data_IF_103107026237
#
_entry.id   IF_103107026237
#
_cell.length_a   1.000
_cell.length_b   1.000
_cell.length_c   1.000
_cell.angle_alpha   90.00
_cell.angle_beta   90.00
_cell.angle_gamma   90.00
#
_symmetry.space_group_name_H-M   'P 1'
#
loop_
_entity.id
_entity.type
_entity.pdbx_description
1 polymer ?
#
# COMPACT_ATOMS: atom_id res chain seq x y z
N UNK A 1 41.47 -7.28 60.12
CA UNK A 1 41.39 -8.50 58.66
C UNK A 1 39.94 -8.20 58.67
N UNK A 2 38.92 -7.65 59.47
CA UNK A 2 37.66 -7.79 59.44
C UNK A 2 36.71 -6.42 58.87
N UNK A 3 37.46 -5.46 58.60
CA UNK A 3 37.48 -4.58 58.50
C UNK A 3 36.97 -4.34 56.33
N UNK A 4 38.48 -5.14 55.67
CA UNK A 4 38.46 -5.39 54.19
C UNK A 4 37.60 -6.09 53.95
N UNK A 5 37.02 -6.71 54.75
CA UNK A 5 35.86 -8.39 54.30
C UNK A 5 34.27 -7.18 54.30
N UNK A 6 34.42 -6.39 55.13
CA UNK A 6 33.22 -5.46 55.06
C UNK A 6 33.10 -4.72 53.13
N UNK A 7 34.00 -4.06 53.40
CA UNK A 7 34.67 -3.43 52.14
C UNK A 7 34.29 -3.54 50.93
N UNK A 8 34.69 -5.29 50.98
CA UNK A 8 34.81 -5.98 49.91
C UNK A 8 33.12 -6.23 49.52
N UNK A 9 32.75 -6.55 50.40
CA UNK A 9 30.71 -7.38 50.42
C UNK A 9 30.33 -5.66 49.75
N UNK A 10 30.59 -4.64 50.07
CA UNK A 10 30.05 -3.45 49.78
C UNK A 10 30.11 -3.39 47.93
N UNK A 11 31.52 -3.08 48.00
CA UNK A 11 32.05 -3.22 46.85
C UNK A 11 30.49 -4.30 45.35
N UNK A 12 30.64 -4.98 46.42
CA UNK A 12 30.12 -6.63 45.23
C UNK A 12 28.56 -5.82 45.26
N UNK A 13 27.89 -5.17 46.55
CA UNK A 13 26.85 -5.06 46.55
C UNK A 13 26.50 -4.24 45.48
N UNK A 14 27.21 -3.13 45.76
CA UNK A 14 27.36 -1.92 44.26
C UNK A 14 27.38 -2.17 43.28
N UNK A 15 28.23 -3.28 42.59
CA UNK A 15 28.82 -3.73 41.64
C UNK A 15 27.55 -4.83 40.89
N UNK A 16 26.71 -5.41 41.63
CA UNK A 16 25.81 -6.06 41.28
C UNK A 16 24.45 -5.32 41.39
N UNK A 17 24.13 -4.20 42.32
CA UNK A 17 22.78 -3.56 41.94
C UNK A 17 22.60 -2.48 40.90
N UNK A 18 24.51 -2.15 40.24
CA UNK A 18 24.51 -1.46 38.94
C UNK A 18 24.39 -2.60 37.44
N UNK A 19 24.65 -3.80 37.59
CA UNK A 19 24.49 -4.61 36.85
C UNK A 19 22.68 -4.81 36.48
N UNK A 20 21.85 -4.84 37.82
CA UNK A 20 20.67 -5.18 37.92
C UNK A 20 19.77 -3.99 37.11
N UNK A 21 20.21 -2.80 37.82
CA UNK A 21 20.16 -1.56 36.73
C UNK A 21 19.96 -1.10 35.67
N UNK A 22 21.07 -1.55 34.88
CA UNK A 22 21.69 -1.62 33.60
C UNK A 22 20.36 -2.43 33.12
N UNK A 23 20.60 -3.69 33.37
CA UNK A 23 19.56 -5.10 32.89
C UNK A 23 18.11 -4.81 32.70
N UNK A 24 17.63 -3.49 34.16
CA UNK A 24 15.97 -3.00 34.31
C UNK A 24 15.93 -2.02 32.90
N UNK A 25 16.97 -0.96 32.76
CA UNK A 25 16.93 0.16 31.58
C UNK A 25 16.99 -0.09 30.15
N UNK A 26 17.86 -1.55 29.66
CA UNK A 26 18.11 -2.15 28.60
C UNK A 26 16.46 -2.00 27.66
N UNK A 27 15.69 -2.67 28.42
CA UNK A 27 14.26 -3.03 27.91
C UNK A 27 13.50 -1.56 27.61
N UNK A 28 13.77 -0.32 28.39
CA UNK A 28 13.37 0.65 28.34
C UNK A 28 13.66 1.71 27.12
N UNK A 29 14.88 1.04 27.09
CA UNK A 29 16.07 2.40 26.29
C UNK A 29 15.71 1.83 24.90
N UNK A 30 15.50 0.63 24.35
CA UNK A 30 14.77 -0.16 23.50
C UNK A 30 13.39 0.06 22.98
N UNK A 31 12.46 0.33 24.03
CA UNK A 31 10.89 0.85 23.94
C UNK A 31 10.92 2.39 23.08
N UNK A 32 11.94 3.00 24.12
CA UNK A 32 12.52 4.22 23.64
C UNK A 32 12.45 4.85 21.99
N UNK A 33 13.97 3.69 21.44
CA UNK A 33 14.40 3.43 20.66
C UNK A 33 13.46 3.32 19.60
N UNK A 34 12.48 2.27 19.55
CA UNK A 34 11.44 1.86 18.47
C UNK A 34 10.34 2.82 18.56
N UNK A 35 10.14 3.85 20.00
CA UNK A 35 9.22 4.78 19.76
C UNK A 35 9.61 6.09 18.83
N UNK A 36 10.76 6.20 19.18
CA UNK A 36 11.46 7.20 17.81
C UNK A 36 11.41 6.83 16.51
N UNK A 37 11.92 5.52 16.33
CA UNK A 37 11.88 4.83 15.09
C UNK A 37 10.55 5.15 14.30
N UNK A 38 9.43 4.32 15.28
CA UNK A 38 8.21 4.73 15.14
C UNK A 38 8.10 5.77 14.87
N UNK A 39 8.12 7.22 15.18
CA UNK A 39 7.97 8.83 15.33
C UNK A 39 8.88 9.28 13.75
N UNK A 40 10.08 8.54 13.61
CA UNK A 40 10.91 9.41 12.35
C UNK A 40 10.78 8.59 11.45
N UNK A 41 10.92 7.20 11.25
CA UNK A 41 10.60 6.91 9.73
C UNK A 41 8.81 7.21 9.08
N UNK A 42 8.96 8.44 8.61
CA UNK A 42 7.59 8.86 8.15
C UNK A 42 6.69 8.06 6.87
N UNK A 43 6.04 7.39 7.31
CA UNK A 43 5.27 6.43 6.30
C UNK A 43 4.85 7.21 5.05
N UNK A 44 5.75 6.25 3.96
CA UNK A 44 5.55 6.67 2.81
C UNK A 44 4.09 6.02 2.36
N UNK A 45 2.89 6.26 1.60
CA UNK A 45 2.50 5.03 0.76
C UNK A 45 2.82 6.00 -1.01
N UNK A 46 3.45 4.22 -1.75
CA UNK A 46 3.22 4.68 -2.73
C UNK A 46 1.88 4.69 -3.59
N UNK A 47 1.57 5.31 -4.67
CA UNK A 47 0.22 4.81 -4.68
C UNK A 47 0.74 4.85 -6.73
N UNK A 48 0.17 3.40 -7.38
CA UNK A 48 0.12 3.37 -8.49
C UNK A 48 -0.50 3.21 -9.72
N UNK A 49 -0.97 4.46 -10.25
CA UNK A 49 -2.50 4.32 -11.09
C UNK A 49 -1.33 3.52 -12.47
N UNK A 50 -1.82 2.42 -12.83
CA UNK A 50 -1.86 1.59 -13.70
C UNK A 50 -1.90 2.58 -15.36
N UNK A 51 -0.71 1.53 -16.10
CA UNK A 51 -0.88 2.28 -17.41
C UNK A 51 -0.70 4.03 -18.06
N UNK A 52 -0.97 4.52 -18.60
CA UNK A 52 -0.83 6.22 -18.62
C UNK A 52 -0.30 6.51 -20.38
N UNK A 53 -0.09 7.32 -20.69
CA UNK A 53 0.17 7.83 -22.20
C UNK A 53 0.01 6.89 -23.18
N UNK A 54 0.60 6.22 -24.05
CA UNK A 54 0.52 5.39 -25.12
C UNK A 54 -0.47 3.95 -24.52
N UNK A 55 -0.27 3.98 -23.55
CA UNK A 55 -0.95 2.04 -22.54
C UNK A 55 -2.03 2.79 -22.11
N UNK A 56 -2.86 2.83 -23.12
CA UNK A 56 -4.62 2.77 -22.40
C UNK A 56 -5.08 2.10 -21.09
N UNK A 57 -4.63 0.65 -21.32
CA UNK A 57 -5.36 -0.40 -20.49
C UNK A 57 -5.93 -1.34 -21.40
N UNK A 58 -7.04 -1.76 -20.33
CA UNK A 58 -8.52 -1.94 -21.16
C UNK A 58 -9.25 -1.12 -21.65
N UNK A 59 -10.16 -1.29 -22.44
CA UNK A 59 -10.93 -0.27 -22.84
C UNK A 59 -12.75 -0.62 -22.72
N UNK A 60 -13.72 0.01 -22.07
CA UNK A 60 -14.43 -0.34 -22.04
C UNK A 60 -15.70 -0.23 -23.39
N UNK A 61 -16.84 -0.67 -23.46
CA UNK A 61 -17.77 -0.63 -24.74
C UNK A 61 -17.48 0.38 -25.30
N UNK A 62 -17.69 1.70 -24.53
CA UNK A 62 -18.09 2.89 -24.69
C UNK A 62 -16.87 3.88 -24.90
N UNK A 63 -15.47 3.07 -25.18
CA UNK A 63 -14.15 4.14 -25.28
C UNK A 63 -13.69 4.60 -24.22
N UNK A 64 -14.59 4.01 -22.97
CA UNK A 64 -13.75 4.45 -21.93
C UNK A 64 -12.27 3.66 -21.65
N UNK A 65 -11.40 4.46 -21.98
CA UNK A 65 -9.94 3.46 -21.29
C UNK A 65 -9.40 3.56 -20.00
N UNK A 66 -9.12 2.23 -19.26
CA UNK A 66 -8.84 2.13 -17.81
C UNK A 66 -7.80 2.97 -17.22
N UNK A 67 -6.91 3.71 -17.89
CA UNK A 67 -5.88 4.53 -17.81
C UNK A 67 -6.70 5.72 -16.97
N UNK A 68 -7.60 6.18 -17.27
CA UNK A 68 -7.87 7.63 -16.88
C UNK A 68 -8.99 6.85 -15.97
N UNK A 69 -9.69 6.00 -15.77
CA UNK A 69 -9.94 5.71 -14.42
C UNK A 69 -9.14 5.21 -13.41
N UNK A 70 -7.93 4.62 -13.54
CA UNK A 70 -7.02 4.45 -12.74
C UNK A 70 -6.02 6.08 -11.86
N UNK A 71 -6.50 6.66 -12.79
CA UNK A 71 -5.67 7.68 -12.59
C UNK A 71 -6.83 8.79 -11.50
N UNK A 72 -8.37 8.93 -11.97
CA UNK A 72 -8.97 9.25 -11.42
C UNK A 72 -9.37 8.77 -9.87
N UNK A 73 -9.21 6.97 -9.20
CA UNK A 73 -9.42 6.61 -8.67
C UNK A 73 -7.70 6.83 -7.27
N UNK A 74 -6.80 6.85 -8.13
CA UNK A 74 -5.72 7.35 -7.44
C UNK A 74 -5.62 8.65 -6.81
N UNK A 75 -6.25 9.69 -7.67
CA UNK A 75 -6.43 10.80 -6.80
C UNK A 75 -6.84 10.96 -5.63
N UNK A 76 -8.12 10.21 -5.75
CA UNK A 76 -8.58 9.90 -4.17
C UNK A 76 -8.37 9.47 -3.43
N UNK A 77 -7.70 8.08 -3.72
CA UNK A 77 -7.10 7.79 -2.39
C UNK A 77 -5.32 8.57 -2.31
N UNK A 78 -5.04 9.19 -3.10
CA UNK A 78 -3.84 10.34 -2.84
C UNK A 78 -4.63 11.46 -1.87
N UNK A 79 -5.75 11.92 -2.07
CA UNK A 79 -6.33 12.84 -1.53
C UNK A 79 -6.60 12.61 0.25
N UNK A 80 -7.20 11.37 0.16
CA UNK A 80 -7.58 10.94 1.83
C UNK A 80 -6.27 10.81 2.09
N UNK A 81 -5.21 10.12 1.70
CA UNK A 81 -3.84 9.45 2.11
C UNK A 81 -3.12 11.04 3.09
N UNK A 82 -3.00 11.97 2.22
CA UNK A 82 -2.66 13.19 2.38
C UNK A 82 -3.64 13.97 3.36
N UNK A 83 -4.67 13.80 3.34
CA UNK A 83 -5.49 14.97 4.51
C UNK A 83 -5.32 14.10 5.71
N UNK A 84 -5.01 12.87 6.32
CA UNK A 84 -4.88 12.01 7.21
C UNK A 84 -3.28 12.40 7.36
N UNK A 85 -2.50 12.59 6.68
CA UNK A 85 -0.66 13.92 7.19
C UNK A 85 0.33 12.42 6.53
N UNK A 86 -0.34 11.72 5.73
CA UNK A 86 0.51 10.30 4.89
C UNK A 86 1.76 11.31 3.78
N UNK A 87 2.92 10.90 3.99
CA UNK A 87 3.44 11.06 2.80
C UNK A 87 3.23 10.24 1.38
N UNK A 88 2.84 10.60 0.35
CA UNK A 88 2.30 10.01 -0.57
C UNK A 88 3.09 10.52 -1.96
N UNK A 89 3.06 9.15 -2.41
CA UNK A 89 4.47 9.59 -3.92
C UNK A 89 2.89 8.64 -4.95
N UNK A 90 3.11 9.38 -6.13
CA UNK A 90 2.32 9.17 -7.21
C UNK A 90 3.32 8.62 -8.25
N UNK A 91 3.25 6.95 -9.15
CA UNK A 91 4.24 6.63 -10.07
C UNK A 91 4.05 7.97 -11.21
N UNK A 92 2.72 8.32 -11.47
CA UNK A 92 1.98 9.50 -12.43
C UNK A 92 1.16 9.85 -11.55
N UNK A 93 1.27 10.79 -11.64
CA UNK A 93 -0.41 12.56 -11.27
C UNK A 93 -0.94 13.11 -12.76
N UNK A 94 -0.24 12.14 -13.97
CA UNK A 94 -1.04 12.90 -15.04
C UNK A 94 -1.02 11.62 -16.02
N UNK A 95 -1.73 12.07 -17.64
CA UNK A 95 -1.89 10.67 -18.25
C UNK A 95 -0.98 10.49 -18.92
N UNK A 96 0.54 10.16 -18.19
CA UNK A 96 1.75 9.84 -19.17
C UNK A 96 2.22 8.32 -19.00
N UNK A 97 3.21 8.07 -19.97
CA UNK A 97 3.89 6.95 -18.94
C UNK A 97 5.48 7.33 -19.31
N UNK A 98 5.95 6.85 -17.75
CA UNK A 98 7.19 7.05 -17.25
C UNK A 98 8.18 6.80 -18.42
N UNK A 99 7.75 5.60 -19.56
CA UNK A 99 8.79 4.88 -20.66
C UNK A 99 8.80 6.08 -21.73
N UNK A 100 7.92 7.21 -22.22
CA UNK A 100 7.72 7.43 -23.62
C UNK A 100 8.71 7.79 -24.55
N UNK A 101 9.70 8.75 -23.52
CA UNK A 101 10.82 8.68 -24.26
C UNK A 101 11.84 7.48 -25.02
N UNK A 102 11.69 6.47 -24.29
CA UNK A 102 12.47 4.94 -24.81
C UNK A 102 12.25 4.91 -25.83
N UNK A 103 13.38 4.82 -26.89
CA UNK A 103 13.28 4.25 -28.11
C UNK A 103 13.14 2.83 -28.54
N UNK A 104 12.25 2.57 -29.23
CA UNK A 104 11.76 0.75 -30.10
C UNK A 104 10.59 0.82 -30.13
N UNK A 105 10.21 -0.54 -29.53
CA UNK A 105 8.72 -1.00 -30.00
C UNK A 105 7.74 -0.36 -28.76
N UNK A 106 6.59 -0.61 -28.76
CA UNK A 106 5.41 -0.20 -27.87
C UNK A 106 5.72 -1.05 -26.68
N UNK A 107 6.05 -2.29 -27.15
CA UNK A 107 6.18 -3.71 -25.99
C UNK A 107 7.41 -2.79 -25.38
N UNK A 108 8.31 -2.40 -25.64
CA UNK A 108 10.10 -1.71 -25.18
C UNK A 108 9.27 -1.06 -23.91
N UNK A 109 9.00 -0.03 -24.43
CA UNK A 109 8.60 1.06 -23.92
C UNK A 109 7.62 0.78 -22.64
N UNK A 110 6.19 -0.32 -23.23
CA UNK A 110 5.34 -0.24 -22.11
C UNK A 110 6.62 -1.32 -20.63
N UNK A 111 7.77 -1.88 -21.29
CA UNK A 111 8.85 -2.59 -20.31
C UNK A 111 9.24 -1.60 -19.27
N UNK A 112 9.77 -0.59 -20.09
CA UNK A 112 10.45 0.46 -19.64
C UNK A 112 9.47 1.42 -18.60
N UNK A 113 8.61 1.55 -18.66
CA UNK A 113 7.57 2.29 -18.10
C UNK A 113 7.16 1.59 -16.74
N UNK A 114 7.06 0.17 -16.53
CA UNK A 114 6.97 -0.44 -15.82
C UNK A 114 8.56 -0.94 -14.70
N UNK A 115 9.44 -0.98 -15.32
CA UNK A 115 11.02 -0.99 -14.68
C UNK A 115 10.73 0.55 -14.19
N UNK A 116 10.45 1.75 -14.95
CA UNK A 116 10.70 2.61 -13.70
C UNK A 116 9.83 3.10 -12.97
N UNK A 117 8.54 2.58 -12.43
CA UNK A 117 7.32 2.16 -11.57
C UNK A 117 8.29 1.41 -10.54
N UNK A 118 9.05 0.24 -10.83
CA UNK A 118 9.45 -0.11 -10.05
C UNK A 118 10.50 0.25 -9.11
N UNK A 119 11.27 0.94 -10.25
CA UNK A 119 12.59 2.31 -9.46
C UNK A 119 12.03 2.85 -8.55
N UNK A 120 10.84 3.59 -8.78
CA UNK A 120 10.75 4.63 -7.70
C UNK A 120 9.97 3.77 -6.48
N UNK A 121 9.68 2.87 -6.70
CA UNK A 121 8.82 1.66 -5.17
C UNK A 121 10.16 1.17 -4.47
N UNK A 122 11.34 0.74 -5.65
CA UNK A 122 12.45 0.85 -4.85
C UNK A 122 12.90 1.45 -4.18
N UNK A 123 13.60 2.72 -4.53
CA UNK A 123 14.30 3.82 -3.73
C UNK A 123 13.30 4.64 -2.66
N UNK A 124 12.25 4.52 -2.66
CA UNK A 124 11.29 4.72 -1.80
C UNK A 124 10.90 4.01 -0.22
N UNK A 125 10.84 2.98 -0.89
CA UNK A 125 10.26 1.46 -0.04
C UNK A 125 9.31 1.91 1.14
N UNK A 126 8.43 2.16 0.50
CA UNK A 126 6.71 2.49 1.31
C UNK A 126 6.92 1.52 2.33
N UNK A 127 5.78 1.99 3.28
CA UNK A 127 4.61 1.04 4.18
C UNK A 127 3.98 0.14 3.03
N UNK A 128 3.44 0.86 2.14
CA UNK A 128 2.33 0.39 1.42
C UNK A 128 2.31 0.75 -0.39
N UNK A 129 2.64 -0.14 -1.03
CA UNK A 129 2.36 0.13 -2.54
C UNK A 129 1.12 -0.18 -3.06
N UNK A 130 -0.08 0.70 -3.42
CA UNK A 130 -0.90 0.07 -4.12
C UNK A 130 -0.87 0.79 -5.40
N UNK A 131 -0.82 -0.29 -6.49
CA UNK A 131 -1.00 -0.21 -7.73
C UNK A 131 -2.71 -0.16 -8.43
N UNK A 132 -3.42 0.31 -9.10
CA UNK A 132 -4.89 0.82 -9.27
C UNK A 132 -5.08 0.48 -10.23
N UNK A 133 -6.01 -0.62 -10.71
CA UNK A 133 -6.00 -1.02 -12.14
C UNK A 133 -7.28 -1.32 -12.54
N UNK A 134 -7.54 -1.85 -13.50
CA UNK A 134 -9.66 -2.38 -14.07
C UNK A 134 -9.26 -3.68 -14.99
N UNK A 135 -10.27 -4.95 -14.03
CA UNK A 135 -10.14 -5.73 -14.90
C UNK A 135 -10.80 -5.89 -16.36
N UNK A 136 -10.51 -7.06 -17.25
CA UNK A 136 -11.44 -6.83 -18.26
C UNK A 136 -11.81 -8.45 -19.11
N UNK A 137 -12.52 -9.18 -18.65
CA UNK A 137 -12.97 -10.82 -19.60
C UNK A 137 -13.68 -10.45 -20.53
N UNK A 138 -13.14 -9.96 -21.93
CA UNK A 138 -14.19 -9.99 -22.73
C UNK A 138 -15.02 -11.56 -23.48
N UNK A 139 -14.69 -12.23 -22.97
CA UNK A 139 -15.00 -13.70 -23.41
C UNK A 139 -16.50 -13.90 -22.21
N UNK A 140 -16.47 -13.15 -21.07
CA UNK A 140 -17.27 -13.39 -19.99
C UNK A 140 -17.73 -12.03 -19.57
N UNK A 141 -18.77 -11.31 -20.38
CA UNK A 141 -18.79 -10.00 -19.76
C UNK A 141 -19.90 -9.86 -18.26
N UNK A 142 -20.01 -11.02 -17.70
CA UNK A 142 -20.81 -11.61 -16.83
C UNK A 142 -20.09 -10.89 -15.54
N UNK A 143 -18.69 -11.21 -15.37
CA UNK A 143 -17.46 -11.27 -14.44
C UNK A 143 -17.50 -9.96 -14.00
N UNK A 144 -17.98 -9.85 -12.31
CA UNK A 144 -17.79 -8.47 -11.81
C UNK A 144 -16.97 -8.65 -10.14
N UNK A 145 -16.86 -7.78 -9.95
CA UNK A 145 -16.44 -7.39 -8.69
C UNK A 145 -14.71 -7.62 -8.51
N UNK A 146 -14.25 -6.33 -7.51
CA UNK A 146 -13.24 -6.35 -7.06
C UNK A 146 -12.41 -7.06 -6.82
N UNK A 147 -10.87 -7.19 -7.04
CA UNK A 147 -10.11 -8.15 -6.80
C UNK A 147 -8.71 -7.79 -6.49
N UNK A 148 -7.72 -8.20 -5.52
CA UNK A 148 -6.86 -7.68 -4.89
C UNK A 148 -5.92 -8.31 -5.02
N UNK A 149 -4.49 -8.53 -5.76
CA UNK A 149 -3.79 -9.37 -6.14
C UNK A 149 -2.48 -8.78 -5.18
N UNK A 150 -1.34 -10.23 -4.79
CA UNK A 150 -0.38 -10.07 -4.44
C UNK A 150 0.72 -10.98 -5.17
N UNK A 151 2.16 -10.45 -4.74
CA UNK A 151 2.84 -11.39 -5.41
C UNK A 151 2.95 -12.78 -4.96
N UNK A 152 3.72 -14.03 -6.23
CA UNK A 152 3.80 -14.82 -5.76
C UNK A 152 5.31 -15.06 -5.37
N UNK A 153 5.32 -16.61 -5.06
CA UNK A 153 6.77 -16.94 -5.07
C UNK A 153 7.29 -17.38 -3.69
N UNK A 154 8.86 -17.60 -3.21
CA UNK A 154 9.38 -17.55 -2.14
C UNK A 154 10.76 -16.45 -1.53
N UNK A 155 10.61 -15.80 -2.92
CA UNK A 155 11.82 -15.30 -2.56
C UNK A 155 11.25 -14.20 -1.93
N UNK A 156 12.15 -13.41 -1.21
CA UNK A 156 11.69 -12.16 0.09
C UNK A 156 10.31 -12.24 0.54
N UNK A 157 10.05 -13.91 1.31
CA UNK A 157 9.04 -14.22 1.94
C UNK A 157 8.96 -13.50 2.79
N UNK A 158 9.18 -12.46 3.77
CA UNK A 158 8.65 -11.66 4.98
C UNK A 158 7.98 -10.40 3.86
N UNK A 159 8.39 -9.89 2.58
CA UNK A 159 7.88 -9.10 1.93
C UNK A 159 6.62 -9.52 1.00
N UNK A 160 6.58 -10.61 0.86
CA UNK A 160 5.50 -11.58 -0.05
C UNK A 160 4.42 -11.84 1.35
N UNK A 161 5.06 -12.36 2.32
CA UNK A 161 4.00 -12.32 3.84
C UNK A 161 3.33 -11.10 3.75
N UNK A 162 4.17 -9.91 4.06
CA UNK A 162 3.24 -8.83 4.13
C UNK A 162 2.39 -8.08 3.19
N UNK A 163 3.15 -8.36 1.73
CA UNK A 163 2.30 -7.73 0.82
C UNK A 163 0.62 -8.77 0.80
N UNK A 164 1.20 -10.51 0.85
CA UNK A 164 -0.36 -10.78 1.22
C UNK A 164 -1.22 -10.24 2.47
N UNK A 165 -0.44 -10.04 4.00
CA UNK A 165 -1.84 -9.46 4.17
C UNK A 165 -2.69 -8.46 4.03
N UNK A 166 -1.66 -7.44 3.18
CA UNK A 166 -2.23 -6.18 2.99
C UNK A 166 -3.34 -6.20 1.91
N UNK A 167 -2.95 -7.50 1.38
CA UNK A 167 -3.80 -7.77 -0.01
C UNK A 167 -5.31 -8.13 0.87
N UNK A 168 -5.23 -9.16 1.54
CA UNK A 168 -6.43 -9.88 2.37
C UNK A 168 -7.36 -8.61 2.97
N UNK A 169 -6.54 -7.69 4.17
CA UNK A 169 -7.22 -6.45 4.68
C UNK A 169 -8.02 -5.97 3.61
N UNK A 170 -6.85 -5.29 2.43
CA UNK A 170 -7.83 -4.58 0.98
C UNK A 170 -8.81 -5.02 0.92
N UNK A 171 -8.56 -6.03 0.56
CA UNK A 171 -9.50 -7.06 0.08
C UNK A 171 -10.96 -7.40 0.68
N UNK A 172 -11.04 -7.60 1.83
CA UNK A 172 -11.70 -7.76 2.80
C UNK A 172 -13.05 -6.15 3.32
N UNK A 173 -11.50 -5.02 2.90
CA UNK A 173 -12.61 -3.31 2.88
C UNK A 173 -13.41 -3.22 1.93
N UNK A 174 -12.94 -3.77 0.67
CA UNK A 174 -13.24 -3.61 -0.82
C UNK A 174 -14.98 -4.41 -0.94
N UNK A 175 -14.86 -5.52 -0.33
CA UNK A 175 -16.25 -6.69 -0.36
C UNK A 175 -17.19 -5.78 0.59
N UNK A 176 -16.74 -5.31 1.57
CA UNK A 176 -17.38 -4.71 2.89
C UNK A 176 -18.12 -3.80 2.38
N UNK A 177 -16.96 -3.07 2.07
CA UNK A 177 -17.49 -1.18 1.53
C UNK A 177 -18.42 -1.06 0.33
N UNK A 178 -17.86 -1.53 -0.59
CA UNK A 178 -18.23 -1.81 -2.27
C UNK A 178 -19.38 -1.92 -2.08
N UNK A 179 -19.60 -3.39 -1.25
CA UNK A 179 -20.96 -4.68 -1.65
C UNK A 179 -21.25 -4.79 -2.89
N UNK A 180 -19.97 -4.95 -3.57
CA UNK A 180 -20.51 -5.67 -4.81
C UNK A 180 -21.31 -6.82 -5.46
N UNK A 181 -21.47 -7.71 -4.27
CA UNK A 181 -22.32 -9.24 -4.23
C UNK A 181 -21.34 -10.14 -4.39
N UNK A 182 -19.71 -9.76 -4.19
CA UNK A 182 -19.17 -11.39 -4.27
C UNK A 182 -18.56 -11.91 -2.91
N UNK A 183 -17.60 -12.54 -3.03
CA UNK A 183 -17.23 -13.50 -2.41
C UNK A 183 -15.37 -13.18 -2.39
N UNK A 184 -15.23 -12.83 -3.27
CA UNK A 184 -13.74 -12.84 -3.46
C UNK A 184 -12.77 -12.81 -2.31
N UNK A 185 -11.66 -13.39 -2.58
CA UNK A 185 -10.92 -13.19 -1.93
C UNK A 185 -9.28 -12.91 -2.43
N UNK A 186 -8.09 -12.61 -1.79
CA UNK A 186 -7.07 -12.15 -2.58
C UNK A 186 -6.35 -13.01 -3.37
N UNK A 187 -5.57 -12.94 -4.19
CA UNK A 187 -4.96 -14.22 -4.59
C UNK A 187 -3.55 -13.61 -4.51
N UNK A 188 -2.49 -14.55 -5.18
CA UNK A 188 -1.34 -14.51 -5.50
C UNK A 188 -1.46 -14.24 -7.10
N UNK A 189 -0.54 -13.54 -7.30
CA UNK A 189 -0.30 -13.23 -9.11
C UNK A 189 1.40 -13.63 -9.60
N UNK A 190 1.68 -14.09 -10.44
CA UNK A 190 3.07 -13.83 -11.19
C UNK A 190 3.35 -13.79 -12.42
N UNK A 191 4.17 -13.68 -13.18
CA UNK A 191 4.59 -12.79 -14.22
C UNK A 191 4.12 -11.18 -14.13
N UNK A 192 3.58 -10.55 -13.71
CA UNK A 192 3.94 -9.43 -13.58
C UNK A 192 4.91 -8.74 -12.98
N UNK A 193 5.51 -7.56 -14.18
CA UNK A 193 6.91 -7.42 -13.79
C UNK A 193 7.24 -6.49 -12.59
N UNK A 194 5.93 -5.65 -11.83
CA UNK A 194 6.11 -4.50 -10.76
C UNK A 194 6.14 -5.70 -9.74
N UNK A 195 5.28 -6.61 -9.63
CA UNK A 195 5.13 -7.93 -8.61
C UNK A 195 6.63 -8.56 -8.47
N UNK A 196 7.57 -8.67 -9.50
CA UNK A 196 9.01 -9.49 -9.08
C UNK A 196 9.60 -8.61 -8.30
N UNK A 197 10.23 -9.84 -7.29
CA UNK A 197 11.42 -9.16 -6.34
C UNK A 197 11.03 -8.15 -5.64
N UNK A 198 9.91 -7.75 -5.46
CA UNK A 198 9.61 -6.57 -3.90
C UNK A 198 10.15 -6.45 -3.41
N UNK A 199 10.76 -4.82 -3.09
CA UNK A 199 11.36 -4.31 -1.89
C UNK A 199 10.61 -3.67 -0.75
N UNK A 200 9.35 -3.70 -0.74
CA UNK A 200 8.48 -3.11 0.05
C UNK A 200 7.32 -3.92 -0.35
N UNK A 201 6.15 -3.89 0.78
CA UNK A 201 4.49 -4.32 0.49
C UNK A 201 3.67 -4.03 -0.67
N UNK A 202 3.74 -4.41 -1.60
CA UNK A 202 2.83 -4.30 -2.73
C UNK A 202 1.51 -5.24 -3.24
N UNK A 203 0.77 -4.30 -3.38
CA UNK A 203 -0.38 -5.14 -4.35
C UNK A 203 -0.78 -4.84 -5.57
N UNK A 204 -1.86 -5.23 -6.43
CA UNK A 204 -2.71 -4.51 -7.30
C UNK A 204 -3.83 -5.29 -6.98
N UNK A 205 -4.80 -3.64 -6.95
CA UNK A 205 -5.91 -3.68 -6.79
C UNK A 205 -6.96 -3.50 -8.37
N UNK A 206 -6.99 -4.57 -8.72
CA UNK A 206 -8.37 -4.80 -9.61
C UNK A 206 -9.67 -4.14 -9.42
N UNK A 207 -9.89 -2.95 -9.85
CA UNK A 207 -11.13 -2.23 -8.92
C UNK A 207 -12.77 -2.94 -9.28
N UNK A 208 -13.50 -3.17 -10.54
CA UNK A 208 -13.56 -4.18 -11.26
C UNK A 208 -13.80 -4.11 -12.64
N UNK A 209 -14.51 -4.57 -13.13
CA UNK A 209 -14.36 -5.19 -14.88
C UNK A 209 -15.52 -4.29 -15.40
N UNK A 210 -13.85 -3.67 -16.77
CA UNK A 210 -14.31 -2.67 -17.66
C UNK A 210 -15.03 -3.41 -18.39
N UNK A 211 -14.80 -4.98 -18.93
CA UNK A 211 -15.59 -5.02 -20.18
C UNK A 211 -17.47 -5.58 -19.65
N UNK A 212 -17.58 -5.40 -17.97
CA UNK A 212 -18.85 -6.06 -17.86
C UNK A 212 -19.75 -4.34 -17.99
N UNK A 213 -20.94 -4.29 -19.06
CA UNK A 213 -21.30 -2.65 -18.79
C UNK A 213 -21.96 -2.09 -17.53
N UNK A 214 -22.36 -2.66 -16.70
CA UNK A 214 -23.09 -2.06 -15.09
C UNK A 214 -21.77 -1.69 -14.71
N UNK A 215 -20.88 -2.74 -14.60
CA UNK A 215 -19.80 -2.27 -13.66
C UNK A 215 -18.79 -0.79 -14.23
N UNK A 216 -18.94 -1.09 -15.58
CA UNK A 216 -17.90 -0.03 -16.28
C UNK A 216 -18.60 1.54 -15.98
N UNK A 217 -20.13 1.13 -16.37
CA UNK A 217 -20.96 2.94 -15.92
C UNK A 217 -20.38 3.27 -14.10
N UNK A 218 -20.61 1.95 -13.58
CA UNK A 218 -20.57 2.50 -11.75
C UNK A 218 -18.82 3.53 -11.92
N UNK A 219 -17.97 2.21 -12.48
CA UNK A 219 -16.53 3.13 -12.23
C UNK A 219 -16.25 4.29 -12.92
N UNK A 220 -16.70 4.69 -13.83
CA UNK A 220 -16.58 6.32 -14.61
C UNK A 220 -17.32 7.14 -13.46
N UNK A 221 -18.30 6.63 -12.70
CA UNK A 221 -18.98 7.58 -11.40
C UNK A 221 -17.80 8.26 -10.59
N UNK A 222 -17.81 9.53 -9.96
CA UNK A 222 -17.10 9.82 -9.47
C UNK A 222 -17.28 9.32 -7.70
N UNK A 223 -18.60 9.39 -7.39
CA UNK A 223 -19.15 9.00 -6.04
C UNK A 223 -18.32 7.63 -5.95
N UNK A 224 -18.41 6.46 -7.05
CA UNK A 224 -18.04 5.07 -6.78
C UNK A 224 -16.68 4.87 -6.61
N UNK A 225 -16.00 5.86 -7.78
CA UNK A 225 -14.37 6.19 -7.68
C UNK A 225 -14.02 6.21 -6.25
N UNK A 226 -14.43 7.10 -5.43
CA UNK A 226 -14.52 7.62 -4.10
C UNK A 226 -14.73 6.72 -2.84
N UNK A 227 -15.73 5.83 -3.57
CA UNK A 227 -15.92 4.46 -2.72
C UNK A 227 -14.59 4.03 -2.83
N UNK A 228 -14.57 3.37 -3.79
CA UNK A 228 -13.56 2.39 -4.17
C UNK A 228 -12.13 3.19 -3.38
N UNK A 229 -11.83 4.20 -3.31
CA UNK A 229 -10.82 4.71 -2.88
C UNK A 229 -10.42 4.79 -1.39
N UNK A 230 -11.97 5.45 -1.07
CA UNK A 230 -12.11 4.99 0.79
C UNK A 230 -11.93 3.40 1.15
N UNK A 231 -12.36 3.09 0.57
CA UNK A 231 -12.08 1.38 1.05
C UNK A 231 -10.31 0.74 0.73
N UNK A 232 -10.00 0.85 0.13
CA UNK A 232 -8.63 0.86 -0.24
C UNK A 232 -8.04 1.39 1.04
N UNK A 233 -8.13 2.83 1.30
CA UNK A 233 -7.53 3.56 2.26
C UNK A 233 -7.64 3.30 3.72
N UNK A 234 -8.73 2.16 4.03
CA UNK A 234 -9.46 1.60 5.44
C UNK A 234 -8.55 0.95 5.42
N UNK A 235 -8.50 -0.11 4.38
CA UNK A 235 -7.38 -1.52 4.48
C UNK A 235 -6.02 -1.33 4.60
N UNK A 236 -5.26 0.17 4.12
CA UNK A 236 -4.09 0.65 4.23
C UNK A 236 -3.64 1.01 5.46
N UNK A 237 -4.69 1.74 6.27
CA UNK A 237 -4.72 1.93 7.38
C UNK A 237 -4.84 1.22 8.49
N UNK A 238 -5.69 -0.06 8.32
CA UNK A 238 -5.79 -1.49 9.58
C UNK A 238 -4.48 -2.26 8.76
N UNK A 239 -3.90 -2.20 7.62
CA UNK A 239 -2.70 -2.81 7.61
C UNK A 239 -1.47 -2.30 8.36
N UNK A 240 -1.41 -0.60 8.55
CA UNK A 240 -0.16 -0.16 8.75
C UNK A 240 -0.36 0.10 10.50
N UNK A 241 -1.69 -0.22 11.24
CA UNK A 241 -2.08 0.11 12.44
C UNK A 241 -2.18 1.33 13.00
N UNK A 242 -2.43 2.43 12.18
CA UNK A 242 -2.79 3.72 12.27
C UNK A 242 -4.54 4.05 12.46
N UNK A 243 -4.72 4.59 13.21
CA UNK A 243 -6.05 4.58 14.13
C UNK A 243 -6.48 6.01 12.81
N UNK A 244 -7.42 5.61 12.46
CA UNK A 244 -8.68 6.65 11.84
C UNK A 244 -8.52 8.08 12.66
N UNK A 245 -7.86 9.14 11.73
CA UNK A 245 -8.14 10.73 12.37
C UNK A 245 -9.59 10.69 12.39
N UNK A 246 -10.25 10.31 13.47
CA UNK A 246 -11.81 10.50 13.84
C UNK A 246 -11.89 12.19 13.64
N UNK A 247 -12.22 13.00 12.56
CA UNK A 247 -12.58 14.56 12.59
C UNK A 247 -12.94 14.83 14.02
N UNK A 248 -12.12 15.84 15.10
CA UNK A 248 -12.07 16.09 16.12
C UNK A 248 -13.15 17.20 16.05
N UNK A 249 -14.44 16.44 16.12
CA UNK A 249 -15.60 17.76 16.28
C UNK A 249 -15.19 18.45 17.32
N UNK A 250 -14.76 19.85 17.03
CA UNK A 250 -14.76 21.13 17.90
C UNK A 250 -15.75 21.35 18.25
N UNK A 251 -16.09 20.92 19.45
CA UNK A 251 -17.32 21.43 20.18
C UNK A 251 -17.47 23.15 20.40
N UNK A 252 -18.48 23.53 19.23
CA UNK A 252 -18.73 24.99 19.25
C UNK A 252 -18.71 25.58 21.26
N UNK A 253 -17.41 26.00 21.60
CA UNK A 253 -18.11 26.43 22.98
C UNK A 253 -17.98 28.02 22.78
N UNK A 254 -19.26 28.27 23.62
CA UNK A 254 -20.34 29.68 23.52
C UNK A 254 -21.10 30.03 22.26
#
# INVERSE_FOLDING_TARGET
MRVNNKMNKLKYIVCLATICFIIAAVPMYNDVLKSVEKITSADVIVIDPGHGGLDGGAESAGGVSEKNINLAIAKELEALAKADGWNVVMTRDEDISLGEEAKGSIRSKKTKDLLERKRIISEIKPTATVSIHLNSFKEDRSVHGAQVFYPAGSEKESVISESKRLAEIVQGSLTKGIADGTDRTALSKSGVLILKNPSSPIIIVECGFLSNKAEADLLQSKEYQKKIAACVYEGIMTFSNKEVKKDIKIRDSL
#
